data_IF_777407715942
#
_entry.id   IF_777407715942
#
_cell.length_a   1.000
_cell.length_b   1.000
_cell.length_c   1.000
_cell.angle_alpha   90.00
_cell.angle_beta   90.00
_cell.angle_gamma   90.00
#
_symmetry.space_group_name_H-M   'P 1'
#
loop_
_entity.id
_entity.type
_entity.pdbx_description
1 polymer ?
#
# COMPACT_ATOMS: atom_id res chain seq x y z
N UNK A 1 30.52 -26.55 4.48
CA UNK A 1 29.30 -25.76 3.45
C UNK A 1 28.38 -26.41 3.57
N UNK A 2 27.56 -25.10 3.78
CA UNK A 2 25.87 -24.72 3.90
C UNK A 2 25.50 -24.07 2.77
N UNK A 3 24.83 -24.63 1.67
CA UNK A 3 24.44 -24.06 0.60
C UNK A 3 23.18 -23.79 0.93
N UNK A 4 22.42 -22.98 0.44
CA UNK A 4 21.22 -21.56 -0.03
C UNK A 4 20.02 -22.63 0.49
N UNK A 5 19.51 -21.46 1.31
CA UNK A 5 18.19 -21.35 1.55
C UNK A 5 18.09 -20.03 1.13
N UNK A 6 18.75 -19.23 -0.03
CA UNK A 6 18.23 -17.75 -0.16
C UNK A 6 17.25 -18.24 -1.64
N UNK A 7 15.96 -16.98 -1.46
CA UNK A 7 15.08 -16.71 -2.30
C UNK A 7 13.94 -17.83 -2.45
N UNK A 8 12.67 -17.08 -2.08
CA UNK A 8 11.45 -17.68 -2.41
C UNK A 8 10.77 -18.08 -0.95
N UNK A 9 10.45 -17.80 -0.12
CA UNK A 9 9.84 -18.18 0.88
C UNK A 9 8.79 -16.73 1.93
N UNK A 10 9.31 -15.03 1.39
CA UNK A 10 9.43 -14.28 1.98
C UNK A 10 7.62 -14.11 1.95
N UNK A 11 7.38 -14.39 0.68
CA UNK A 11 5.41 -14.65 -0.04
C UNK A 11 4.59 -15.29 0.76
N UNK A 12 5.03 -16.14 1.36
CA UNK A 12 4.03 -17.12 1.64
C UNK A 12 3.77 -17.96 3.54
N UNK A 13 5.07 -16.73 4.10
CA UNK A 13 4.29 -17.33 5.28
C UNK A 13 4.18 -15.63 5.74
N UNK A 14 2.53 -17.06 6.74
CA UNK A 14 1.94 -15.80 7.12
C UNK A 14 2.56 -14.83 8.46
N UNK A 15 2.51 -13.40 8.07
CA UNK A 15 3.62 -12.94 8.79
C UNK A 15 3.15 -12.51 10.51
N UNK A 16 2.19 -12.70 10.59
CA UNK A 16 1.26 -12.70 11.74
C UNK A 16 1.95 -13.02 13.23
N UNK A 17 2.80 -14.04 12.78
CA UNK A 17 3.75 -14.46 13.90
C UNK A 17 4.63 -14.28 14.77
N UNK A 18 5.16 -13.03 14.24
CA UNK A 18 6.35 -12.46 14.76
C UNK A 18 6.62 -11.17 15.00
N UNK A 19 6.33 -10.67 16.12
CA UNK A 19 7.06 -9.37 17.04
C UNK A 19 8.09 -9.01 16.58
N UNK A 20 8.44 -7.73 16.30
CA UNK A 20 10.04 -7.54 16.58
C UNK A 20 10.10 -6.65 17.73
N UNK A 21 11.54 -7.33 18.54
CA UNK A 21 10.91 -6.81 20.07
C UNK A 21 12.33 -5.96 20.02
N UNK A 22 12.83 -6.07 19.00
CA UNK A 22 14.46 -5.13 19.06
C UNK A 22 14.53 -4.30 18.11
N UNK A 23 14.30 -3.00 18.36
CA UNK A 23 14.43 -1.28 16.91
C UNK A 23 14.92 -1.98 16.03
N UNK A 24 16.39 -2.40 16.43
CA UNK A 24 17.53 -2.49 14.89
C UNK A 24 16.75 -3.43 14.32
N UNK A 25 16.65 -4.20 14.31
CA UNK A 25 15.29 -5.72 13.48
C UNK A 25 14.37 -5.20 13.08
N UNK A 26 13.56 -3.81 14.02
CA UNK A 26 12.63 -3.61 13.28
C UNK A 26 12.81 -2.35 11.77
N UNK A 27 13.88 -1.84 12.38
CA UNK A 27 14.37 -0.73 11.67
C UNK A 27 14.64 -1.37 9.99
N UNK A 28 15.78 -2.26 10.15
CA UNK A 28 15.67 -3.45 9.19
C UNK A 28 14.75 -3.91 8.22
N UNK A 29 13.88 -4.42 9.25
CA UNK A 29 12.71 -4.89 8.20
C UNK A 29 11.90 -3.61 7.13
N UNK A 30 12.04 -2.42 7.67
CA UNK A 30 11.80 -0.95 7.07
C UNK A 30 12.21 -0.53 5.96
N UNK A 31 13.37 -0.68 6.25
CA UNK A 31 14.47 -0.49 5.42
C UNK A 31 14.56 -1.71 4.35
N UNK A 32 14.05 -2.68 4.22
CA UNK A 32 14.08 -4.24 3.42
C UNK A 32 13.27 -3.89 2.22
N UNK A 33 12.16 -3.54 3.24
CA UNK A 33 10.06 -3.63 2.39
C UNK A 33 10.84 -1.81 1.55
N UNK A 34 11.45 -1.01 1.78
CA UNK A 34 11.60 0.26 0.99
C UNK A 34 12.46 0.21 0.04
N UNK A 35 13.48 -0.83 -0.05
CA UNK A 35 14.48 -1.48 -0.84
C UNK A 35 13.91 -1.85 -1.57
N UNK A 36 13.08 -3.03 -1.41
CA UNK A 36 12.04 -4.10 -2.43
C UNK A 36 11.10 -3.03 -3.47
N UNK A 37 10.38 -2.10 -2.46
CA UNK A 37 9.40 -1.40 -3.72
C UNK A 37 10.31 -0.55 -3.99
N UNK A 38 11.57 -0.02 -3.67
CA UNK A 38 12.09 0.86 -5.02
C UNK A 38 12.72 -0.13 -5.85
N UNK A 39 13.00 -1.07 -5.93
CA UNK A 39 13.60 -2.07 -7.14
C UNK A 39 12.61 -2.32 -8.06
N UNK A 40 11.27 -2.05 -7.40
CA UNK A 40 9.83 -2.69 -8.21
C UNK A 40 9.36 -1.20 -9.22
N UNK A 41 9.72 -0.20 -8.55
CA UNK A 41 9.19 1.38 -8.95
C UNK A 41 10.00 1.28 -10.46
N UNK A 42 11.01 0.75 -10.83
CA UNK A 42 11.92 1.46 -12.12
C UNK A 42 11.06 0.32 -13.46
N UNK A 43 11.01 -0.43 -12.93
CA UNK A 43 9.50 -1.29 -14.10
C UNK A 43 7.94 -1.13 -13.97
N UNK A 44 7.56 -0.29 -13.11
CA UNK A 44 6.56 0.10 -12.13
C UNK A 44 6.42 1.17 -13.82
N UNK A 45 7.01 2.35 -13.71
CA UNK A 45 7.03 3.32 -14.53
C UNK A 45 7.59 3.11 -15.84
N UNK A 46 8.06 2.03 -16.88
CA UNK A 46 8.42 1.68 -17.73
C UNK A 46 7.40 0.86 -18.01
N UNK A 47 6.33 0.04 -17.64
CA UNK A 47 4.95 -0.75 -17.46
C UNK A 47 3.81 0.59 -18.08
N UNK A 48 4.04 1.74 -17.15
CA UNK A 48 3.09 2.93 -16.91
C UNK A 48 3.44 3.69 -18.49
N UNK A 49 4.70 4.13 -18.96
CA UNK A 49 4.80 4.60 -19.87
C UNK A 49 4.56 4.02 -21.15
N UNK A 50 4.61 2.69 -20.86
CA UNK A 50 4.07 1.68 -22.29
C UNK A 50 2.37 1.50 -22.80
N UNK A 51 1.85 1.63 -21.34
CA UNK A 51 0.41 1.30 -21.70
C UNK A 51 -0.80 2.52 -21.27
N UNK A 52 -0.08 3.55 -20.59
CA UNK A 52 -0.62 4.91 -20.58
C UNK A 52 -1.07 5.66 -21.86
N UNK A 53 -1.27 5.06 -22.82
CA UNK A 53 -1.62 6.16 -24.08
C UNK A 53 -2.30 7.32 -23.72
N UNK A 54 -3.74 6.89 -23.20
CA UNK A 54 -4.33 8.11 -23.01
C UNK A 54 -4.79 8.06 -21.30
N UNK A 55 -5.80 9.39 -20.88
CA UNK A 55 -6.39 8.99 -19.82
C UNK A 55 -7.31 7.48 -19.46
N UNK A 56 -7.68 6.97 -20.06
CA UNK A 56 -8.53 6.00 -20.08
C UNK A 56 -7.70 4.55 -19.69
N UNK A 57 -6.99 4.57 -20.45
CA UNK A 57 -5.57 3.40 -20.25
C UNK A 57 -4.91 3.40 -18.37
N UNK A 58 -4.90 4.66 -18.69
CA UNK A 58 -4.53 4.73 -16.94
C UNK A 58 -5.92 4.31 -15.78
N UNK A 59 -7.05 4.48 -15.91
CA UNK A 59 -8.06 3.94 -15.47
C UNK A 59 -7.88 2.43 -14.46
N UNK A 60 -7.43 1.47 -15.40
CA UNK A 60 -7.64 0.29 -14.74
C UNK A 60 -6.19 -0.32 -13.59
N UNK A 61 -5.50 0.85 -13.76
CA UNK A 61 -4.09 1.04 -12.58
C UNK A 61 -4.98 1.53 -11.62
N UNK A 62 -5.54 2.56 -11.74
CA UNK A 62 -5.76 3.79 -10.42
C UNK A 62 -6.96 2.54 -9.64
N UNK A 63 -7.58 2.16 -10.21
CA UNK A 63 -8.86 1.44 -9.69
C UNK A 63 -7.93 -0.10 -8.65
N UNK A 64 -7.23 -0.87 -9.84
CA UNK A 64 -6.79 -1.44 -8.66
C UNK A 64 -5.86 -1.00 -7.71
N UNK A 65 -4.99 0.32 -7.93
CA UNK A 65 -4.30 0.48 -6.57
C UNK A 65 -5.32 1.00 -5.71
N UNK A 66 -6.53 1.59 -6.10
CA UNK A 66 -8.16 2.09 -4.82
C UNK A 66 -8.51 0.77 -3.97
N UNK A 67 -8.56 0.00 -5.04
CA UNK A 67 -9.23 -1.50 -4.08
C UNK A 67 -8.01 -2.12 -3.06
N UNK A 68 -6.80 -2.57 -3.67
CA UNK A 68 -5.64 -2.76 -2.79
C UNK A 68 -5.75 -2.00 -1.60
N UNK A 69 -5.46 -0.67 -1.62
CA UNK A 69 -5.61 0.43 -0.67
C UNK A 69 -6.70 0.53 0.36
N UNK A 70 -7.88 0.24 -0.17
CA UNK A 70 -9.11 0.51 0.78
C UNK A 70 -9.01 -0.64 1.90
N UNK A 71 -8.91 -2.28 1.01
CA UNK A 71 -8.77 -3.24 1.88
C UNK A 71 -7.31 -3.18 2.69
N UNK A 72 -6.14 -2.34 2.33
CA UNK A 72 -5.50 -2.17 3.57
C UNK A 72 -5.91 -1.16 5.09
N UNK A 73 -6.70 -0.46 4.21
CA UNK A 73 -7.45 0.72 5.27
C UNK A 73 -8.39 0.03 6.30
N UNK A 74 -9.09 -0.97 5.53
CA UNK A 74 -10.09 -1.32 6.43
C UNK A 74 -9.30 -2.28 7.24
N UNK A 75 -7.85 -3.05 6.63
CA UNK A 75 -7.58 -3.62 7.91
C UNK A 75 -6.63 -3.08 9.09
N UNK A 76 -6.25 -1.84 8.51
CA UNK A 76 -6.06 -1.02 9.97
C UNK A 76 -7.24 -0.39 10.86
N UNK A 77 -8.34 -0.15 10.10
CA UNK A 77 -9.23 -0.18 11.15
C UNK A 77 -9.61 -1.13 11.65
N UNK A 78 -9.42 -2.48 11.35
CA UNK A 78 -9.88 -3.74 12.35
C UNK A 78 -8.51 -3.33 13.50
N UNK A 79 -7.48 -3.45 13.26
CA UNK A 79 -6.43 -3.08 14.26
C UNK A 79 -6.65 -2.12 15.18
N UNK A 80 -6.73 -0.75 14.82
CA UNK A 80 -7.28 0.20 15.47
C UNK A 80 -8.33 -0.15 16.34
N UNK A 81 -9.64 -0.44 16.23
CA UNK A 81 -10.92 -0.99 16.90
C UNK A 81 -9.82 -1.87 17.83
N UNK A 82 -8.93 -3.08 17.52
CA UNK A 82 -8.52 -3.83 18.71
C UNK A 82 -7.81 -3.29 20.07
N UNK A 83 -6.97 -2.24 19.11
CA UNK A 83 -6.16 -1.33 20.62
C UNK A 83 -7.45 -0.58 20.70
N UNK A 84 -8.14 -0.10 20.40
CA UNK A 84 -8.79 1.16 21.70
C UNK A 84 -9.57 -0.44 22.57
N UNK A 85 -10.02 -1.47 21.96
CA UNK A 85 -10.91 -2.37 22.54
C UNK A 85 -10.07 -2.71 23.78
N UNK A 86 -8.61 -3.17 23.94
CA UNK A 86 -7.54 -3.38 24.81
C UNK A 86 -7.04 -2.59 25.72
N UNK A 87 -7.62 -1.18 25.47
CA UNK A 87 -6.98 -0.07 26.12
C UNK A 87 -5.00 0.00 25.87
N UNK A 88 -5.00 -0.56 24.74
CA UNK A 88 -3.33 -0.65 24.19
C UNK A 88 -2.67 1.07 24.27
N UNK A 89 -1.60 1.28 24.53
CA UNK A 89 -0.82 2.43 24.56
C UNK A 89 -1.41 3.65 23.89
N UNK A 90 -2.19 4.98 24.20
CA UNK A 90 -2.58 5.89 23.55
C UNK A 90 -1.29 6.27 22.47
N UNK A 91 -0.63 6.65 22.10
CA UNK A 91 0.58 6.96 21.50
C UNK A 91 0.84 6.12 20.14
N UNK A 92 0.49 4.88 20.14
CA UNK A 92 -0.05 3.97 18.98
C UNK A 92 -1.23 3.84 18.59
N UNK A 93 -2.26 4.03 19.56
CA UNK A 93 -3.60 4.47 18.90
C UNK A 93 -3.47 5.71 18.04
N UNK A 94 -3.01 6.79 18.56
CA UNK A 94 -3.20 8.00 17.85
C UNK A 94 -2.40 7.68 16.40
N UNK A 95 -1.72 6.99 16.64
CA UNK A 95 -0.65 6.69 15.27
C UNK A 95 -1.42 6.18 14.47
N UNK A 96 -1.59 4.44 14.86
CA UNK A 96 -2.55 4.13 14.13
C UNK A 96 -4.17 4.75 13.69
N UNK A 97 -4.64 5.72 14.24
CA UNK A 97 -5.30 6.80 14.02
C UNK A 97 -4.98 7.82 12.39
N UNK A 98 -4.16 8.10 12.76
CA UNK A 98 -3.44 8.80 12.10
C UNK A 98 -3.14 7.65 10.40
N UNK A 99 -2.59 7.01 10.83
CA UNK A 99 -2.92 5.93 9.41
C UNK A 99 -4.10 5.58 8.65
N UNK A 100 -4.94 5.29 9.38
CA UNK A 100 -6.36 4.97 8.76
C UNK A 100 -6.64 6.42 8.41
N UNK A 101 -7.00 7.46 8.58
CA UNK A 101 -7.23 8.93 8.03
C UNK A 101 -6.60 9.06 6.81
N UNK A 102 -5.21 9.09 6.85
CA UNK A 102 -4.16 8.92 5.39
C UNK A 102 -4.98 8.30 4.49
N UNK A 103 -4.87 7.22 4.95
CA UNK A 103 -5.76 6.22 4.21
C UNK A 103 -6.47 6.46 3.66
N UNK A 104 -7.76 6.98 4.28
CA UNK A 104 -8.91 7.08 3.84
C UNK A 104 -8.84 8.15 2.78
N UNK A 105 -8.32 9.11 3.22
CA UNK A 105 -7.74 10.70 1.77
C UNK A 105 -7.35 9.75 0.79
N UNK A 106 -6.23 9.30 0.86
CA UNK A 106 -5.67 8.47 -0.22
C UNK A 106 -6.86 8.14 -0.97
N UNK A 107 -7.62 6.76 -0.67
CA UNK A 107 -9.08 6.12 -1.40
C UNK A 107 -9.51 6.97 -2.15
N UNK A 108 -9.81 8.14 -0.96
CA UNK A 108 -10.57 9.48 -1.84
C UNK A 108 -9.99 9.84 -3.30
N UNK A 109 -9.03 10.65 -2.97
CA UNK A 109 -8.01 11.24 -4.44
C UNK A 109 -7.63 10.33 -4.99
N UNK A 110 -7.32 9.09 -4.88
CA UNK A 110 -7.43 7.79 -5.99
C UNK A 110 -9.22 7.55 -6.81
N UNK A 111 -10.17 7.62 -6.29
CA UNK A 111 -11.54 7.51 -6.70
C UNK A 111 -11.67 9.00 -7.46
N UNK A 112 -10.98 10.22 -7.05
CA UNK A 112 -11.38 11.68 -7.58
C UNK A 112 -10.11 11.29 -9.12
N UNK A 113 -8.86 11.00 -9.13
CA UNK A 113 -8.13 10.41 -10.20
C UNK A 113 -9.11 9.77 -11.40
N UNK A 114 -9.45 8.31 -10.70
CA UNK A 114 -10.19 7.52 -11.46
C UNK A 114 -11.22 8.68 -12.25
N UNK A 115 -12.07 9.06 -11.62
CA UNK A 115 -13.24 9.96 -12.29
C UNK A 115 -12.60 10.95 -13.57
N UNK A 116 -11.13 11.32 -13.24
CA UNK A 116 -10.65 12.48 -13.99
C UNK A 116 -10.26 11.81 -15.33
N UNK A 117 -10.40 10.69 -15.18
CA UNK A 117 -9.78 9.59 -16.41
C UNK A 117 -11.19 9.60 -17.42
N UNK A 118 -12.50 9.90 -17.08
CA UNK A 118 -13.46 9.93 -18.38
C UNK A 118 -13.56 11.55 -18.60
N UNK A 119 -12.97 11.66 -19.67
CA UNK A 119 -13.05 12.63 -20.77
C UNK A 119 -14.59 13.27 -20.89
N UNK A 120 -15.04 14.16 -20.72
CA UNK A 120 -16.20 14.15 -21.78
C UNK A 120 -16.34 14.20 -23.49
N UNK A 121 -16.79 13.49 -23.60
CA UNK A 121 -16.91 13.78 -25.44
C UNK A 121 -16.46 15.70 -25.43
N UNK A 122 -15.85 15.91 -26.34
CA UNK A 122 -15.55 17.42 -26.47
C UNK A 122 -16.49 17.99 -26.89
N UNK A 123 -17.45 18.68 -26.55
CA UNK A 123 -19.04 18.98 -27.30
C UNK A 123 -18.44 20.38 -28.08
N UNK A 124 -18.60 19.49 -29.38
CA UNK A 124 -18.51 20.66 -31.17
C UNK A 124 -17.31 21.21 -31.07
N UNK A 125 -16.98 20.68 -32.11
CA UNK A 125 -16.28 21.75 -33.06
C UNK A 125 -16.26 21.32 -34.57
#
# INVERSE_FOLDING_TARGET
MRRTWQALAAFTSPSWFYAHTDPEQLHQVLAEQSAAANREAADHATQAATWNVDELHVQPGVLEVRRDVLGDVHYLEGLLIGARHRGLDPELIERLAAAVDTGHELTVLLADVARATITAPAAGR
#
